data_IF_929754520624
#
_entry.id   IF_929754520624
#
_cell.length_a   1.000
_cell.length_b   1.000
_cell.length_c   1.000
_cell.angle_alpha   90.00
_cell.angle_beta   90.00
_cell.angle_gamma   90.00
#
_symmetry.space_group_name_H-M   'P 1'
#
loop_
_entity.id
_entity.type
_entity.pdbx_description
1 polymer ?
#
# COMPACT_ATOMS: atom_id res chain seq x y z
N UNK A 1 -17.32 -6.42 2.59
CA UNK A 1 -18.61 -6.58 3.73
C UNK A 1 -19.60 -7.78 3.28
N UNK A 2 -20.23 -8.79 3.60
CA UNK A 2 -21.28 -9.55 3.67
C UNK A 2 -22.60 -8.81 3.88
N UNK A 3 -23.42 -9.13 3.24
CA UNK A 3 -24.98 -8.77 3.95
C UNK A 3 -25.55 -9.42 5.26
N UNK A 4 -24.64 -10.36 5.64
CA UNK A 4 -24.82 -10.46 7.33
C UNK A 4 -24.41 -9.09 8.02
N UNK A 5 -22.98 -8.97 7.73
CA UNK A 5 -22.41 -7.96 8.55
C UNK A 5 -23.33 -6.44 7.62
N UNK A 6 -23.62 -6.20 6.57
CA UNK A 6 -24.66 -5.16 6.27
C UNK A 6 -26.23 -5.01 7.85
N UNK A 7 -26.66 -6.02 7.74
CA UNK A 7 -27.63 -6.45 8.21
C UNK A 7 -27.36 -6.19 10.22
N UNK A 8 -26.42 -6.14 10.78
CA UNK A 8 -25.81 -5.73 12.11
C UNK A 8 -25.42 -4.49 12.11
N UNK A 9 -25.43 -3.62 11.05
CA UNK A 9 -24.85 -2.24 11.11
C UNK A 9 -25.59 -1.08 11.12
N UNK A 10 -26.44 -0.58 12.47
CA UNK A 10 -27.18 0.66 12.43
C UNK A 10 -27.44 1.63 11.50
N UNK A 11 -28.81 1.80 10.62
CA UNK A 11 -28.86 2.41 9.70
C UNK A 11 -28.52 2.17 8.21
N UNK A 12 -27.96 0.72 7.63
CA UNK A 12 -28.08 -0.16 6.77
C UNK A 12 -29.25 -0.43 6.49
N UNK A 13 -29.50 -0.32 4.71
CA UNK A 13 -30.87 -0.60 4.16
C UNK A 13 -30.53 -1.69 3.40
N UNK A 14 -30.32 -3.20 4.09
CA UNK A 14 -30.50 -4.78 3.52
C UNK A 14 -31.53 -4.70 2.69
N UNK A 15 -32.50 -4.36 2.39
CA UNK A 15 -33.46 -4.65 1.57
C UNK A 15 -33.46 -3.65 0.19
N UNK A 16 -33.12 -2.56 0.41
CA UNK A 16 -32.28 -1.22 -0.57
C UNK A 16 -31.44 -2.07 -1.37
N UNK A 17 -30.22 -2.97 -0.37
CA UNK A 17 -29.45 -3.43 -1.46
C UNK A 17 -29.65 -4.81 -1.89
N UNK A 18 -30.39 -5.73 -1.10
CA UNK A 18 -30.91 -6.42 -1.68
C UNK A 18 -31.54 -6.35 -3.67
N UNK A 19 -32.32 -5.27 -3.63
CA UNK A 19 -33.13 -4.87 -4.71
C UNK A 19 -32.40 -4.37 -5.52
N UNK A 20 -31.43 -4.10 -5.40
CA UNK A 20 -30.48 -3.00 -6.40
C UNK A 20 -29.65 -4.50 -7.32
N UNK A 21 -29.96 -4.14 -8.70
CA UNK A 21 -29.49 -4.53 -9.83
C UNK A 21 -27.95 -4.08 -10.18
N UNK A 22 -27.79 -3.31 -9.38
CA UNK A 22 -26.17 -3.37 -9.60
C UNK A 22 -25.18 -4.41 -8.33
N UNK A 23 -26.09 -4.63 -7.16
CA UNK A 23 -25.13 -5.29 -6.76
C UNK A 23 -25.40 -7.16 -6.45
N UNK A 24 -24.32 -7.86 -6.56
CA UNK A 24 -24.55 -9.46 -6.36
C UNK A 24 -25.30 -9.87 -5.09
N UNK A 25 -26.26 -10.29 -5.26
CA UNK A 25 -27.36 -10.19 -3.82
C UNK A 25 -27.05 -11.48 -2.81
N UNK A 26 -26.89 -12.64 -4.11
CA UNK A 26 -26.45 -14.32 -4.11
C UNK A 26 -24.72 -14.64 -3.10
N UNK A 27 -23.88 -13.31 -3.53
CA UNK A 27 -22.84 -13.32 -2.56
C UNK A 27 -22.36 -13.33 -1.29
N UNK A 28 -23.65 -13.05 -0.58
CA UNK A 28 -23.65 -13.13 0.81
C UNK A 28 -22.23 -12.28 1.32
N UNK A 29 -22.03 -13.06 2.55
CA UNK A 29 -20.44 -12.78 2.91
C UNK A 29 -18.81 -13.16 1.78
N UNK A 30 -19.10 -13.23 0.99
CA UNK A 30 -18.38 -13.25 -0.21
C UNK A 30 -17.92 -11.70 -1.05
N UNK A 31 -19.38 -10.87 -1.17
CA UNK A 31 -19.36 -9.76 -1.40
C UNK A 31 -18.54 -8.91 -0.73
N UNK A 32 -17.37 -8.37 -2.18
CA UNK A 32 -16.72 -7.29 -1.82
C UNK A 32 -16.63 -5.90 -2.69
N UNK A 33 -17.23 -4.95 -1.66
CA UNK A 33 -17.71 -3.72 -2.09
C UNK A 33 -15.86 -3.12 -3.11
N UNK A 34 -14.96 -3.20 -2.33
CA UNK A 34 -13.65 -2.82 -3.21
C UNK A 34 -13.03 -3.05 -4.74
N UNK A 35 -14.15 -4.62 -4.73
CA UNK A 35 -14.19 -5.24 -6.35
C UNK A 35 -15.37 -5.14 -6.68
N UNK A 36 -15.26 -4.90 -8.49
CA UNK A 36 -16.56 -4.56 -9.25
C UNK A 36 -16.01 -4.73 -10.37
N UNK A 37 -17.00 -5.47 -11.30
CA UNK A 37 -16.70 -5.95 -12.56
C UNK A 37 -16.32 -4.71 -13.33
N UNK A 38 -15.33 -4.89 -14.47
CA UNK A 38 -15.62 -4.02 -15.72
C UNK A 38 -15.48 -4.56 -16.93
N UNK A 39 -15.83 -3.74 -18.27
CA UNK A 39 -16.06 -4.67 -19.51
C UNK A 39 -14.70 -4.82 -19.69
N UNK A 40 -14.59 -6.22 -20.10
CA UNK A 40 -13.42 -6.47 -20.56
C UNK A 40 -12.65 -6.02 -21.53
N UNK A 41 -13.24 -5.06 -22.57
CA UNK A 41 -13.02 -4.55 -23.51
C UNK A 41 -12.00 -3.12 -22.94
N UNK A 42 -11.80 -2.98 -22.04
CA UNK A 42 -11.41 -1.89 -21.40
C UNK A 42 -9.69 -2.49 -21.31
N UNK A 43 -8.88 -1.84 -22.13
CA UNK A 43 -7.44 -2.44 -22.67
C UNK A 43 -6.47 -2.15 -21.70
N UNK A 44 -6.74 -0.70 -20.75
CA UNK A 44 -6.17 0.30 -20.44
C UNK A 44 -4.82 -0.87 -19.24
N UNK A 45 -3.64 -0.11 -19.31
CA UNK A 45 -2.52 -0.93 -18.64
C UNK A 45 -2.78 -0.05 -16.89
N UNK A 46 -2.13 -1.18 -16.48
CA UNK A 46 -1.81 -0.81 -14.81
C UNK A 46 0.20 -0.49 -14.30
N UNK A 47 0.16 0.01 -13.61
CA UNK A 47 1.63 0.47 -13.25
C UNK A 47 1.74 -0.21 -11.95
N UNK A 48 3.06 -1.28 -12.21
CA UNK A 48 3.31 -1.78 -11.21
C UNK A 48 5.12 -1.35 -10.31
N UNK A 49 5.56 -1.36 -9.38
CA UNK A 49 7.03 -1.69 -9.20
C UNK A 49 7.32 -2.48 -8.01
N UNK A 50 7.56 -3.85 -8.66
CA UNK A 50 7.76 -4.76 -7.67
C UNK A 50 9.34 -5.21 -7.89
N UNK A 51 9.66 -5.69 -8.89
CA UNK A 51 11.55 -5.71 -9.52
C UNK A 51 11.57 -5.06 -10.26
N UNK A 52 11.40 -3.41 -10.17
CA UNK A 52 11.46 -2.82 -11.15
C UNK A 52 9.82 -1.89 -11.44
N UNK A 53 9.96 -0.77 -12.23
CA UNK A 53 8.60 -0.26 -12.67
C UNK A 53 8.33 -1.11 -14.21
N UNK A 54 7.30 -1.32 -14.01
CA UNK A 54 6.32 -2.08 -15.07
C UNK A 54 5.03 -1.45 -15.06
N UNK A 55 4.43 -1.48 -16.49
CA UNK A 55 3.78 -1.25 -17.31
C UNK A 55 2.88 -2.67 -17.72
N UNK A 56 1.71 -3.62 -17.24
CA UNK A 56 1.10 -4.25 -17.87
C UNK A 56 -0.01 -4.53 -18.07
N UNK A 57 -0.48 -5.55 -18.16
CA UNK A 57 -2.35 -5.58 -18.17
C UNK A 57 -2.88 -6.19 -16.71
N UNK A 58 -4.20 -5.91 -16.73
CA UNK A 58 -4.99 -6.00 -15.54
C UNK A 58 -4.45 -7.69 -15.01
N UNK A 59 -4.53 -8.05 -13.83
CA UNK A 59 -4.51 -9.63 -13.14
C UNK A 59 -5.67 -10.05 -13.90
N UNK A 60 -6.90 -9.43 -13.90
CA UNK A 60 -7.87 -10.25 -14.41
C UNK A 60 -8.77 -8.64 -14.72
N UNK A 61 -9.27 -9.67 -16.38
CA UNK A 61 -9.26 -8.44 -17.41
C UNK A 61 -11.04 -8.20 -16.88
N UNK A 62 -12.01 -8.89 -16.11
CA UNK A 62 -13.28 -9.01 -16.00
C UNK A 62 -13.50 -8.18 -14.64
N UNK A 63 -12.53 -7.96 -13.53
CA UNK A 63 -12.71 -6.80 -12.19
C UNK A 63 -11.47 -6.45 -12.22
N UNK A 64 -12.26 -4.95 -11.93
CA UNK A 64 -10.94 -3.75 -11.07
C UNK A 64 -11.54 -3.86 -9.60
N UNK A 65 -10.37 -4.32 -8.11
CA UNK A 65 -10.15 -4.28 -7.16
C UNK A 65 -9.07 -2.78 -7.07
N UNK A 66 -10.25 -1.88 -5.87
CA UNK A 66 -9.69 -0.91 -5.31
C UNK A 66 -8.64 -1.02 -4.27
N UNK A 67 -8.37 -2.25 -3.72
CA UNK A 67 -7.81 -2.86 -2.41
C UNK A 67 -6.80 -3.78 -3.22
N UNK A 68 -5.19 -3.62 -3.05
CA UNK A 68 -4.71 -4.41 -3.75
C UNK A 68 -3.54 -4.39 -2.47
N UNK A 69 -2.68 -5.32 -1.61
CA UNK A 69 -1.58 -4.95 -1.48
C UNK A 69 -0.51 -6.28 -2.28
N UNK A 70 0.72 -5.39 -2.41
CA UNK A 70 1.72 -5.84 -2.82
C UNK A 70 3.17 -6.21 -2.26
N UNK A 71 4.05 -7.19 -2.03
CA UNK A 71 5.16 -6.91 -1.49
C UNK A 71 6.43 -7.80 -1.81
N UNK A 72 7.40 -7.69 -1.66
CA UNK A 72 8.63 -7.92 -1.37
C UNK A 72 9.32 -7.98 -0.26
N UNK A 73 9.72 -9.04 0.64
CA UNK A 73 10.67 -8.58 1.69
C UNK A 73 11.69 -9.60 2.36
N UNK A 74 12.79 -9.32 1.65
CA UNK A 74 13.90 -10.23 1.46
C UNK A 74 14.68 -10.12 2.80
N UNK A 75 15.37 -11.02 3.30
CA UNK A 75 16.27 -11.04 4.62
C UNK A 75 17.50 -11.71 4.39
N UNK A 76 18.88 -10.97 4.82
CA UNK A 76 20.08 -11.84 4.41
C UNK A 76 20.66 -12.03 5.36
N UNK A 77 20.88 -13.15 6.19
CA UNK A 77 21.96 -12.97 7.78
C UNK A 77 23.19 -13.27 7.40
N UNK A 78 23.64 -12.21 8.24
CA UNK A 78 25.49 -13.52 7.84
C UNK A 78 25.42 -13.86 9.29
N UNK A 79 25.86 -14.66 9.93
CA UNK A 79 25.71 -15.25 11.72
C UNK A 79 26.93 -15.58 11.78
N UNK A 80 28.26 -14.73 12.54
CA UNK A 80 29.66 -15.03 13.00
C UNK A 80 29.81 -15.51 14.63
N UNK A 81 29.80 -16.76 14.92
CA UNK A 81 30.11 -17.24 16.25
C UNK A 81 31.95 -17.22 16.38
N UNK A 82 32.45 -17.05 17.19
CA UNK A 82 34.10 -17.14 17.28
C UNK A 82 34.23 -17.81 19.25
N UNK A 83 34.52 -18.66 19.52
CA UNK A 83 35.38 -18.99 20.49
C UNK A 83 36.77 -18.45 20.75
N UNK A 84 37.16 -17.33 21.46
CA UNK A 84 38.01 -16.72 21.85
C UNK A 84 39.00 -17.40 22.43
N UNK A 85 38.63 -18.05 23.53
CA UNK A 85 39.22 -19.04 24.66
C UNK A 85 37.68 -19.66 25.39
N UNK A 86 38.15 -20.14 26.77
CA UNK A 86 37.47 -21.22 27.06
C UNK A 86 36.19 -20.24 28.11
N UNK A 87 36.59 -19.14 28.17
CA UNK A 87 35.65 -18.06 29.02
C UNK A 87 35.18 -16.48 27.80
N UNK A 88 35.53 -16.40 26.72
CA UNK A 88 35.58 -15.48 26.03
C UNK A 88 34.56 -15.87 24.59
N UNK A 89 33.72 -16.04 24.63
CA UNK A 89 32.47 -15.92 23.27
C UNK A 89 31.75 -14.75 22.61
N UNK A 90 32.65 -14.35 20.83
CA UNK A 90 32.20 -13.93 20.92
C UNK A 90 30.84 -14.20 19.70
N UNK A 91 29.69 -13.42 19.45
CA UNK A 91 28.68 -13.77 18.42
C UNK A 91 28.29 -12.40 17.62
N UNK A 92 28.74 -12.37 16.54
CA UNK A 92 28.39 -11.28 15.40
C UNK A 92 26.94 -11.48 14.11
N UNK A 93 25.97 -10.61 14.14
CA UNK A 93 25.07 -11.07 12.93
C UNK A 93 25.26 -9.71 12.56
N UNK A 94 25.40 -9.73 11.15
CA UNK A 94 25.23 -8.51 10.10
C UNK A 94 24.04 -8.90 8.93
N UNK A 95 23.35 -7.76 8.84
CA UNK A 95 22.23 -8.49 7.94
C UNK A 95 21.85 -7.58 7.28
N UNK A 96 20.99 -7.45 6.33
CA UNK A 96 20.12 -7.31 5.06
C UNK A 96 18.71 -6.74 5.20
N UNK A 97 18.09 -6.20 5.40
CA UNK A 97 16.48 -6.52 5.21
C UNK A 97 15.80 -5.00 3.78
N UNK A 98 15.62 -5.77 2.99
CA UNK A 98 14.74 -5.15 1.47
C UNK A 98 13.65 -5.19 2.07
N UNK A 99 13.05 -4.43 1.21
CA UNK A 99 11.65 -4.06 1.47
C UNK A 99 10.94 -3.18 0.08
N UNK A 100 10.13 -3.79 -0.46
CA UNK A 100 9.40 -3.23 -2.02
C UNK A 100 7.84 -3.60 -1.39
N UNK A 101 7.33 -2.63 -1.40
CA UNK A 101 5.47 -2.65 -1.60
C UNK A 101 4.98 -1.87 -1.68
N UNK A 102 3.56 -2.36 -1.50
CA UNK A 102 2.53 -0.90 -1.31
C UNK A 102 1.22 -1.40 -1.27
N UNK A 103 -0.12 -0.80 -1.25
CA UNK A 103 -1.13 -0.74 -1.48
C UNK A 103 -1.73 0.15 -2.31
N UNK A 104 -2.79 -0.27 -3.09
CA UNK A 104 -3.85 0.40 -3.96
C UNK A 104 -4.44 0.81 -3.14
N UNK A 105 -5.22 2.32 -3.80
CA UNK A 105 -6.78 2.92 -3.75
C UNK A 105 -6.86 3.71 -4.89
N UNK A 106 -8.05 4.60 -4.66
CA UNK A 106 -8.60 5.52 -5.43
C UNK A 106 -8.00 6.61 -5.43
N UNK A 107 -7.93 7.76 -6.32
CA UNK A 107 -7.41 8.95 -5.68
C UNK A 107 -8.43 10.05 -6.88
N UNK A 108 -8.79 11.13 -6.50
CA UNK A 108 -9.40 12.06 -7.33
C UNK A 108 -11.52 11.56 -6.59
N UNK A 109 -11.90 12.04 -7.90
CA UNK A 109 -13.63 11.46 -8.05
C UNK A 109 -13.96 10.18 -8.35
N UNK A 110 -13.93 9.13 -7.87
CA UNK A 110 -14.57 8.04 -8.44
C UNK A 110 -15.86 7.54 -8.37
N UNK A 111 -16.08 7.34 -9.66
CA UNK A 111 -17.83 6.81 -9.40
C UNK A 111 -18.82 5.81 -8.55
N UNK A 112 -19.41 5.37 -8.04
CA UNK A 112 -19.94 4.51 -7.02
C UNK A 112 -21.72 4.18 -7.98
N UNK A 113 -21.66 3.02 -7.52
CA UNK A 113 -23.29 2.54 -7.24
C UNK A 113 -23.82 2.65 -6.05
N UNK A 114 -24.79 3.60 -5.78
CA UNK A 114 -25.71 3.18 -4.28
C UNK A 114 -26.76 2.73 -4.43
N UNK A 115 -27.43 1.69 -3.62
CA UNK A 115 -28.60 1.31 -3.56
C UNK A 115 -29.52 2.65 -3.90
N UNK A 116 -31.27 2.37 -4.61
CA UNK A 116 -32.20 3.01 -4.91
C UNK A 116 -32.77 3.73 -3.13
N UNK A 117 -32.30 5.30 -3.53
CA UNK A 117 -33.20 6.01 -2.25
C UNK A 117 -31.61 5.89 -1.32
N UNK A 118 -30.88 5.84 -1.58
CA UNK A 118 -29.40 5.87 -0.96
C UNK A 118 -28.63 7.68 -1.30
N UNK A 119 -28.18 7.98 -0.47
CA UNK A 119 -27.38 8.92 -0.42
C UNK A 119 -26.02 8.42 0.39
N UNK A 120 -24.62 8.88 -0.74
CA UNK A 120 -23.16 8.75 0.04
C UNK A 120 -22.74 9.93 0.11
N UNK A 121 -23.47 10.81 0.25
CA UNK A 121 -23.17 12.77 0.28
C UNK A 121 -23.27 12.39 1.91
N UNK A 122 -21.83 12.95 2.39
CA UNK A 122 -21.35 13.41 3.98
C UNK A 122 -21.70 12.22 4.70
N UNK A 123 -21.73 11.36 4.34
CA UNK A 123 -22.21 10.13 5.42
C UNK A 123 -20.35 9.79 5.49
N UNK A 124 -20.27 8.96 6.34
CA UNK A 124 -19.05 7.72 6.25
C UNK A 124 -19.51 6.37 5.78
N UNK A 125 -18.26 6.26 5.00
CA UNK A 125 -18.91 5.04 3.98
C UNK A 125 -19.44 3.71 5.15
N UNK A 126 -19.24 3.83 6.02
CA UNK A 126 -19.61 2.54 6.57
C UNK A 126 -21.50 2.47 7.10
N UNK A 127 -21.81 3.88 7.32
CA UNK A 127 -23.20 4.53 7.22
C UNK A 127 -24.01 4.79 6.00
N UNK A 128 -23.44 5.19 5.24
CA UNK A 128 -23.89 5.10 3.65
C UNK A 128 -24.65 3.78 3.13
N UNK A 129 -25.65 3.76 2.31
CA UNK A 129 -25.79 2.04 2.16
C UNK A 129 -25.11 1.60 1.25
N UNK A 130 -24.95 0.35 1.18
CA UNK A 130 -24.65 -0.33 0.35
C UNK A 130 -24.01 0.06 -1.08
N UNK A 131 -22.69 -0.10 -1.20
CA UNK A 131 -22.42 0.75 -2.56
C UNK A 131 -20.96 -0.30 -3.11
N UNK A 132 -21.06 0.02 -4.13
CA UNK A 132 -19.70 -0.62 -5.15
C UNK A 132 -19.05 0.46 -6.01
N UNK A 133 -18.16 0.05 -6.79
CA UNK A 133 -17.69 0.73 -7.60
C UNK A 133 -18.27 1.39 -9.20
N UNK A 134 -18.16 1.75 -9.87
CA UNK A 134 -18.68 1.64 -10.83
C UNK A 134 -17.43 2.13 -12.43
N UNK A 135 -16.89 1.08 -12.59
CA UNK A 135 -15.54 1.38 -13.13
C UNK A 135 -16.22 1.36 -14.54
N UNK A 136 -17.02 1.07 -15.02
CA UNK A 136 -17.30 1.35 -16.24
C UNK A 136 -18.08 2.62 -16.53
N UNK A 137 -18.78 3.21 -16.04
CA UNK A 137 -18.99 4.74 -15.53
C UNK A 137 -18.25 5.45 -15.56
N UNK A 138 -17.34 5.25 -15.19
CA UNK A 138 -15.65 5.77 -14.77
C UNK A 138 -14.87 6.46 -16.39
N UNK A 139 -14.64 4.92 -16.27
CA UNK A 139 -13.93 4.86 -17.69
C UNK A 139 -14.37 5.77 -18.94
N UNK A 140 -16.05 5.26 -19.06
CA UNK A 140 -16.41 6.34 -20.25
C UNK A 140 -16.41 7.41 -19.89
N UNK A 141 -16.37 8.04 -18.63
CA UNK A 141 -16.31 9.58 -18.48
C UNK A 141 -15.02 10.04 -18.65
N UNK A 142 -14.00 9.31 -18.17
CA UNK A 142 -12.82 9.65 -18.32
C UNK A 142 -12.28 9.57 -19.94
N UNK A 143 -12.75 8.48 -20.80
CA UNK A 143 -12.47 8.34 -22.49
C UNK A 143 -13.03 9.45 -22.94
N UNK A 144 -13.93 10.12 -22.53
CA UNK A 144 -15.09 11.60 -23.31
C UNK A 144 -14.04 12.86 -22.80
N UNK A 145 -13.27 12.94 -21.60
CA UNK A 145 -13.18 14.55 -21.04
C UNK A 145 -12.01 14.60 -21.61
N UNK A 146 -12.14 15.68 -22.63
CA UNK A 146 -11.53 16.78 -23.15
C UNK A 146 -11.39 18.05 -22.13
N UNK A 147 -10.43 18.24 -21.60
CA UNK A 147 -10.19 19.36 -21.05
C UNK A 147 -9.01 20.42 -22.05
N UNK A 148 -9.85 21.45 -22.06
CA UNK A 148 -9.14 21.94 -23.23
C UNK A 148 -8.16 23.23 -22.46
N UNK A 149 -8.58 23.37 -21.33
CA UNK A 149 -6.83 23.81 -20.35
C UNK A 149 -5.76 23.32 -20.50
N UNK A 150 -6.12 21.74 -20.11
CA UNK A 150 -4.50 21.18 -20.52
C UNK A 150 -4.08 20.50 -21.62
N UNK A 151 -5.29 19.69 -22.22
CA UNK A 151 -4.77 19.49 -24.33
C UNK A 151 -6.00 19.09 -24.20
N UNK A 152 -6.42 19.57 -25.72
CA UNK A 152 -7.04 19.33 -26.86
C UNK A 152 -7.56 18.11 -27.61
N UNK A 153 -6.67 17.28 -27.32
CA UNK A 153 -6.33 16.19 -27.79
C UNK A 153 -6.65 14.81 -26.93
N UNK A 154 -5.71 15.28 -25.73
CA UNK A 154 -6.10 14.03 -24.47
C UNK A 154 -6.67 14.08 -23.96
N UNK A 155 -7.96 13.03 -22.92
CA UNK A 155 -8.64 13.06 -22.15
C UNK A 155 -7.68 12.65 -20.63
N UNK A 156 -8.56 13.68 -20.17
CA UNK A 156 -8.18 13.89 -18.43
C UNK A 156 -9.16 12.87 -18.00
N UNK A 157 -8.54 12.24 -16.90
CA UNK A 157 -9.08 11.69 -15.68
C UNK A 157 -9.86 12.23 -14.58
N UNK A 158 -10.94 11.84 -14.30
CA UNK A 158 -11.11 12.91 -12.94
C UNK A 158 -10.76 12.12 -11.96
N UNK A 159 -10.89 10.41 -11.88
CA UNK A 159 -10.73 9.72 -10.80
C UNK A 159 -9.39 8.44 -11.35
N UNK A 160 -8.63 8.44 -10.67
CA UNK A 160 -7.57 6.91 -11.21
C UNK A 160 -7.30 6.14 -10.10
N UNK A 161 -6.92 5.29 -10.39
CA UNK A 161 -6.31 4.28 -9.31
C UNK A 161 -4.86 5.17 -8.76
N UNK A 162 -4.34 4.52 -7.84
CA UNK A 162 -2.82 4.85 -7.30
C UNK A 162 -2.55 3.86 -6.37
N UNK A 163 -0.88 3.55 -6.46
CA UNK A 163 -0.44 3.23 -5.25
C UNK A 163 0.16 4.01 -4.47
N UNK A 164 0.22 3.34 -3.02
CA UNK A 164 0.97 3.73 -1.85
C UNK A 164 2.04 3.10 -2.14
N UNK A 165 3.44 3.50 -1.82
CA UNK A 165 4.82 2.61 -2.37
C UNK A 165 5.18 3.41 -0.68
N UNK A 166 5.66 1.97 -0.53
CA UNK A 166 6.77 1.90 0.51
C UNK A 166 7.90 1.05 0.26
N UNK A 167 9.09 1.76 0.16
CA UNK A 167 10.70 0.91 -0.39
C UNK A 167 11.84 1.20 0.73
N UNK A 168 12.55 0.22 0.94
CA UNK A 168 13.18 0.04 2.12
C UNK A 168 14.51 -0.53 2.16
N UNK A 169 15.47 0.09 2.63
CA UNK A 169 16.64 -0.90 2.62
C UNK A 169 17.10 -0.58 4.12
N UNK A 170 17.52 -1.36 4.89
CA UNK A 170 18.29 -1.63 6.49
C UNK A 170 19.33 -2.45 6.00
N UNK A 171 20.49 -1.96 6.85
CA UNK A 171 21.44 -2.74 7.23
C UNK A 171 21.95 -2.68 8.84
N UNK A 172 21.91 -3.79 9.18
CA UNK A 172 22.63 -3.69 10.76
C UNK A 172 23.65 -4.27 10.92
N UNK A 173 24.07 -4.36 12.18
CA UNK A 173 25.35 -4.96 12.75
C UNK A 173 25.02 -5.55 14.24
N UNK A 174 24.57 -6.98 14.72
CA UNK A 174 24.42 -6.81 16.00
C UNK A 174 25.60 -7.54 16.55
N UNK A 175 26.38 -7.33 17.39
CA UNK A 175 27.59 -7.83 18.01
C UNK A 175 27.98 -8.31 19.54
N UNK A 176 27.96 -9.18 20.05
CA UNK A 176 28.24 -9.25 21.79
C UNK A 176 29.03 -9.97 21.95
N UNK A 177 29.54 -9.72 22.78
CA UNK A 177 30.96 -10.53 23.57
C UNK A 177 30.54 -10.82 25.43
N UNK A 178 30.35 -12.06 25.39
CA UNK A 178 30.41 -12.63 26.65
C UNK A 178 31.74 -13.43 27.33
N UNK A 179 31.89 -12.97 28.37
CA UNK A 179 32.77 -13.17 29.60
C UNK A 179 32.80 -13.96 30.52
N UNK A 180 33.55 -15.16 30.38
CA UNK A 180 33.01 -15.58 31.83
C UNK A 180 33.80 -14.90 33.27
N UNK A 181 33.81 -14.70 33.87
CA UNK A 181 34.95 -13.64 35.17
C UNK A 181 34.90 -14.65 35.73
N UNK A 182 34.61 -15.00 36.48
CA UNK A 182 34.47 -16.37 37.59
C UNK A 182 33.52 -17.30 36.80
N UNK A 183 33.04 -18.59 37.30
CA UNK A 183 32.25 -19.94 37.31
C UNK A 183 31.00 -19.47 37.75
N UNK A 184 31.03 -18.35 38.67
CA UNK A 184 29.52 -17.88 39.28
C UNK A 184 29.01 -16.31 38.83
N UNK A 185 30.01 -15.67 37.88
CA UNK A 185 29.82 -14.43 37.34
C UNK A 185 30.14 -14.50 35.65
N UNK A 186 29.04 -14.22 34.62
CA UNK A 186 29.25 -13.71 33.45
C UNK A 186 28.71 -12.04 33.09
N UNK A 187 30.15 -11.96 32.36
CA UNK A 187 29.18 -10.65 31.68
C UNK A 187 28.78 -10.67 30.20
N UNK A 188 28.34 -9.76 30.24
CA UNK A 188 27.81 -9.86 28.39
C UNK A 188 27.72 -8.47 27.93
N UNK A 189 28.83 -7.69 26.76
CA UNK A 189 28.66 -6.49 26.32
C UNK A 189 27.94 -6.43 25.17
N UNK A 190 27.03 -5.80 24.60
CA UNK A 190 26.23 -5.31 23.05
C UNK A 190 26.32 -4.72 22.61
N UNK A 191 27.05 -4.34 21.15
CA UNK A 191 26.30 -3.08 20.10
C UNK A 191 25.66 -3.68 18.93
N UNK A 192 24.18 -2.93 19.07
CA UNK A 192 23.32 -3.17 17.93
C UNK A 192 23.34 -1.52 17.13
N UNK A 193 23.98 -1.70 15.66
CA UNK A 193 24.39 -0.53 14.98
C UNK A 193 23.22 -0.99 13.81
N UNK A 194 22.36 -0.02 13.35
CA UNK A 194 21.25 -0.32 12.31
C UNK A 194 21.32 1.19 11.51
N UNK A 195 21.06 0.60 10.28
CA UNK A 195 20.82 2.42 8.99
C UNK A 195 19.94 1.83 8.29
N UNK A 196 18.71 2.96 7.97
CA UNK A 196 17.84 2.36 6.91
C UNK A 196 17.36 3.62 6.22
N UNK A 197 16.88 3.44 4.95
CA UNK A 197 17.06 3.96 3.98
C UNK A 197 15.27 3.90 3.59
N UNK A 198 14.21 4.62 3.65
CA UNK A 198 13.09 4.68 3.83
C UNK A 198 12.62 5.47 2.69
N UNK A 199 11.54 4.81 1.89
CA UNK A 199 10.71 5.90 0.45
C UNK A 199 9.69 5.85 0.79
N UNK A 200 8.81 6.62 0.93
CA UNK A 200 7.48 6.69 0.76
C UNK A 200 6.84 7.82 -0.53
N UNK A 201 5.88 7.21 -1.28
CA UNK A 201 5.68 7.98 -2.87
C UNK A 201 4.13 7.37 -2.79
N UNK A 202 3.75 8.16 -3.71
CA UNK A 202 2.36 7.67 -4.26
C UNK A 202 2.56 7.65 -6.13
N UNK A 203 1.65 6.36 -6.56
CA UNK A 203 2.27 6.87 -8.23
C UNK A 203 1.16 6.60 -8.93
N UNK A 204 0.71 6.84 -9.93
CA UNK A 204 -0.17 6.44 -10.88
C UNK A 204 -0.50 5.41 -10.87
N UNK A 205 -1.55 4.68 -10.58
CA UNK A 205 -1.63 2.81 -10.94
C UNK A 205 -2.62 2.55 -12.24
N UNK A 206 -3.52 3.25 -12.26
CA UNK A 206 -4.49 3.09 -13.65
C UNK A 206 -4.98 4.58 -13.84
N UNK A 207 -5.38 4.69 -15.02
CA UNK A 207 -5.81 5.84 -15.29
C UNK A 207 -7.32 6.06 -15.65
N UNK A 208 -7.85 4.55 -15.83
CA UNK A 208 -9.10 4.46 -15.83
C UNK A 208 -10.19 5.07 -17.03
N UNK A 209 -8.90 4.94 -18.22
CA UNK A 209 -9.95 5.40 -19.51
C UNK A 209 -9.39 6.77 -20.18
N UNK A 210 -8.56 7.45 -18.82
CA UNK A 210 -7.85 8.90 -19.29
C UNK A 210 -6.31 8.66 -20.20
N UNK A 211 -6.30 9.60 -20.44
CA UNK A 211 -4.30 9.67 -21.01
C UNK A 211 -4.04 10.11 -20.06
N UNK A 212 -4.24 11.58 -18.81
CA UNK A 212 -3.45 12.11 -17.85
C UNK A 212 -4.49 11.91 -16.62
N UNK A 213 -3.76 12.77 -15.73
CA UNK A 213 -4.68 13.03 -14.30
C UNK A 213 -3.80 14.09 -14.18
N UNK A 214 -4.74 15.17 -13.65
CA UNK A 214 -4.30 16.78 -12.99
C UNK A 214 -3.78 16.58 -11.65
N UNK A 215 -2.86 16.42 -10.86
CA UNK A 215 -3.11 16.68 -9.89
C UNK A 215 -2.53 17.96 -8.71
N UNK A 216 -3.48 18.24 -8.01
CA UNK A 216 -3.50 19.87 -7.17
C UNK A 216 -2.78 19.56 -5.92
N UNK A 217 -1.99 18.72 -5.81
CA UNK A 217 -1.60 18.41 -3.95
C UNK A 217 -0.31 18.98 -3.78
N UNK A 218 0.45 19.54 -4.48
CA UNK A 218 1.19 20.74 -4.82
C UNK A 218 0.80 21.79 -4.65
N UNK A 219 0.68 22.95 -3.52
CA UNK A 219 0.21 23.83 -3.13
C UNK A 219 1.25 25.22 -4.08
N UNK A 220 2.55 24.14 -3.93
CA UNK A 220 3.59 25.46 -5.05
C UNK A 220 2.83 25.68 -6.66
N UNK A 221 2.21 24.83 -7.29
CA UNK A 221 1.66 24.02 -8.77
C UNK A 221 0.62 24.44 -8.54
N UNK A 222 -0.20 26.06 -8.20
CA UNK A 222 -1.24 26.32 -7.87
C UNK A 222 -2.21 25.57 -9.57
N UNK A 223 -1.60 25.31 -10.30
CA UNK A 223 -2.67 25.43 -11.97
C UNK A 223 -2.52 23.82 -11.93
N UNK A 224 -1.78 23.34 -10.66
CA UNK A 224 -2.15 21.69 -11.28
C UNK A 224 -1.08 21.31 -11.94
N UNK A 225 -0.35 19.30 -11.52
CA UNK A 225 0.18 19.28 -12.13
C UNK A 225 -0.09 18.00 -13.39
N UNK A 226 -0.06 18.35 -14.55
CA UNK A 226 0.06 17.08 -15.50
C UNK A 226 0.75 15.50 -15.09
N UNK A 227 0.16 14.58 -14.89
CA UNK A 227 0.14 13.61 -14.69
C UNK A 227 0.02 12.28 -15.23
N UNK A 228 1.08 11.07 -15.94
CA UNK A 228 0.56 9.94 -16.76
C UNK A 228 0.91 8.42 -15.72
N UNK A 229 0.34 7.48 -16.60
CA UNK A 229 0.90 6.44 -15.81
C UNK A 229 1.90 5.92 -15.22
N UNK A 230 2.23 5.96 -13.92
CA UNK A 230 3.61 5.98 -13.38
C UNK A 230 3.91 7.04 -12.15
N UNK A 231 3.41 7.90 -12.81
CA UNK A 231 4.40 9.25 -12.58
C UNK A 231 3.59 9.50 -10.99
N UNK A 232 4.53 10.10 -10.21
CA UNK A 232 4.63 10.63 -8.79
C UNK A 232 3.24 11.25 -8.51
N UNK A 233 2.43 11.32 -7.49
CA UNK A 233 1.70 12.23 -7.00
C UNK A 233 1.57 12.38 -5.41
N UNK A 234 1.02 13.54 -5.26
CA UNK A 234 0.69 14.05 -3.84
C UNK A 234 1.73 14.37 -2.83
N UNK A 235 2.27 13.33 -2.83
CA UNK A 235 4.12 13.07 -2.13
C UNK A 235 4.84 11.73 -2.41
N UNK A 236 6.32 12.55 -1.75
CA UNK A 236 7.00 11.52 -2.26
C UNK A 236 8.33 11.89 -1.31
N UNK A 237 8.35 11.31 -0.09
CA UNK A 237 8.92 11.19 1.24
C UNK A 237 10.37 10.48 1.14
N UNK A 238 11.43 10.65 0.91
CA UNK A 238 12.79 10.14 1.81
C UNK A 238 13.41 10.64 3.42
N UNK A 239 13.29 9.07 3.62
CA UNK A 239 13.91 9.06 5.32
C UNK A 239 14.86 8.63 5.48
N UNK A 240 15.73 8.69 6.13
CA UNK A 240 17.35 7.85 6.14
C UNK A 240 16.96 7.62 8.62
N UNK A 241 16.90 6.63 8.60
CA UNK A 241 17.01 6.51 10.12
C UNK A 241 18.20 5.63 10.67
N UNK A 242 19.49 6.01 11.78
CA UNK A 242 20.54 5.69 12.37
C UNK A 242 20.11 5.47 13.33
N UNK A 243 20.45 4.32 14.30
CA UNK A 243 20.43 3.78 15.17
C UNK A 243 21.79 3.14 15.78
N UNK A 244 22.03 3.58 16.90
CA UNK A 244 23.60 3.02 17.28
C UNK A 244 23.46 2.90 19.27
N UNK A 245 23.28 1.75 19.29
CA UNK A 245 22.78 1.12 20.80
C UNK A 245 23.86 0.56 21.59
N UNK A 246 23.91 0.24 22.74
CA UNK A 246 24.89 -0.43 23.43
C UNK A 246 24.73 -0.78 24.96
N UNK A 247 25.02 -1.96 25.28
CA UNK A 247 24.51 -2.22 26.64
C UNK A 247 25.99 -3.66 27.05
N UNK A 248 25.45 -3.59 28.70
CA UNK A 248 26.46 -4.21 29.41
C UNK A 248 25.04 -4.93 30.38
N UNK A 249 25.45 -6.24 30.87
CA UNK A 249 24.86 -6.97 31.59
C UNK A 249 25.57 -8.15 32.15
N UNK A 250 25.20 -8.23 33.94
CA UNK A 250 26.11 -9.20 34.50
C UNK A 250 25.11 -10.03 34.85
N UNK A 251 25.58 -11.64 35.04
CA UNK A 251 24.69 -12.34 35.51
C UNK A 251 25.68 -13.39 36.95
N UNK A 252 25.13 -13.29 38.00
CA UNK A 252 25.14 -13.83 39.13
C UNK A 252 25.21 -14.92 39.13
N UNK A 253 25.24 -16.26 39.69
CA UNK A 253 24.82 -17.75 39.94
C UNK A 253 25.70 -18.42 41.30
N UNK A 254 24.53 -18.09 42.65
CA UNK A 254 25.46 -18.70 43.87
C UNK A 254 24.99 -20.42 43.50
N UNK A 255 26.29 -21.18 43.77
CA UNK A 255 25.99 -22.60 44.07
C UNK A 255 25.04 -22.95 44.72
#
# INVERSE_FOLDING_TARGET
>A
YSQELAGDIDGYDVDAFADSAKFETEAGRLFNQNAAAVDPSYTGKQYYYMYGAKTVDRHDPNVISERENFFHKPLVNLNHFLTINDRTRLSTVAYWSGGSGGGTGTYGSVKRFVASGASDQGLSWYKSSPWTWDWNGEIAENSANVDSSFSDTENRSTGILRNSINRQNTYGLISKLNYDVSDELEVQVGIDWRTAGIEHAREVRDLLGGDYYVDYADDNASDGKVVKLGDEIAYHNNTTVDWLGGYVQGAYSSG
#
